data_IF_422433389988
#
_entry.id   IF_422433389988
#
_cell.length_a   1.000
_cell.length_b   1.000
_cell.length_c   1.000
_cell.angle_alpha   90.00
_cell.angle_beta   90.00
_cell.angle_gamma   90.00
#
_symmetry.space_group_name_H-M   'P 1'
#
loop_
_entity.id
_entity.type
_entity.pdbx_description
1 polymer ?
#
# COMPACT_ATOMS: atom_id res chain seq x y z
N UNK A 1 15.30 -17.87 -2.84
CA UNK A 1 13.70 -16.97 -3.07
C UNK A 1 12.75 -17.57 -3.00
N UNK A 2 11.88 -16.67 -2.38
CA UNK A 2 10.60 -16.94 -1.20
C UNK A 2 9.91 -17.36 -2.26
N UNK A 3 9.23 -19.20 -2.13
CA UNK A 3 8.26 -19.76 -2.97
C UNK A 3 7.21 -19.09 -3.24
N UNK A 4 6.05 -19.06 -4.31
CA UNK A 4 4.74 -19.00 -3.75
C UNK A 4 4.16 -19.81 -3.17
N UNK A 5 4.26 -20.54 -2.53
CA UNK A 5 3.22 -21.34 -1.23
C UNK A 5 4.04 -20.56 -0.05
N UNK A 6 5.36 -20.43 -0.11
CA UNK A 6 5.61 -18.96 1.21
C UNK A 6 5.10 -17.69 1.45
N UNK A 7 4.68 -17.27 -0.14
CA UNK A 7 4.12 -16.18 0.16
C UNK A 7 2.31 -16.00 0.10
N UNK A 8 1.75 -17.29 -0.16
CA UNK A 8 0.22 -17.51 0.63
C UNK A 8 0.53 -17.18 1.95
N UNK A 9 1.26 -18.29 2.64
CA UNK A 9 1.57 -18.33 4.00
C UNK A 9 1.99 -17.46 4.99
N UNK A 10 2.71 -15.96 4.26
CA UNK A 10 3.08 -14.94 4.65
C UNK A 10 1.70 -13.88 4.31
N UNK A 11 0.82 -14.13 3.39
CA UNK A 11 -0.27 -12.95 3.75
C UNK A 11 -1.51 -13.95 4.76
N UNK A 12 -1.36 -15.02 5.13
CA UNK A 12 -2.46 -15.30 6.09
C UNK A 12 -1.73 -14.54 7.43
N UNK A 13 -0.76 -15.00 7.45
CA UNK A 13 0.23 -14.62 8.75
C UNK A 13 0.14 -12.96 9.04
N UNK A 14 -0.23 -12.23 8.14
CA UNK A 14 0.15 -10.98 7.62
C UNK A 14 -1.81 -10.40 8.31
N UNK A 15 -2.43 -11.26 7.72
CA UNK A 15 -3.91 -10.93 8.23
C UNK A 15 -3.95 -11.33 9.34
N UNK A 16 -3.10 -12.33 10.19
CA UNK A 16 -3.38 -12.56 11.84
C UNK A 16 -2.95 -11.47 12.53
N UNK A 17 -1.43 -11.37 12.19
CA UNK A 17 -1.10 -10.25 12.81
C UNK A 17 -1.59 -8.90 12.93
N UNK A 18 -2.19 -8.42 11.68
CA UNK A 18 -2.46 -7.15 11.88
C UNK A 18 -4.13 -7.06 12.03
N UNK A 19 -5.04 -8.17 11.68
CA UNK A 19 -6.16 -8.29 12.03
C UNK A 19 -7.07 -7.43 11.02
N UNK A 20 -6.29 -7.29 9.61
CA UNK A 20 -7.07 -7.04 8.66
C UNK A 20 -8.12 -8.06 7.88
N UNK A 21 -8.99 -7.51 6.93
CA UNK A 21 -9.46 -8.23 6.44
C UNK A 21 -9.21 -8.58 4.75
N UNK A 22 -9.21 -10.14 4.57
CA UNK A 22 -8.55 -10.56 3.26
C UNK A 22 -9.29 -10.15 2.60
N UNK A 23 -8.67 -10.18 0.88
CA UNK A 23 -9.33 -9.97 -0.22
C UNK A 23 -10.15 -10.84 -0.56
N UNK A 24 -10.02 -11.88 -0.31
CA UNK A 24 -11.20 -12.84 -0.91
C UNK A 24 -12.53 -12.27 0.19
N UNK A 25 -12.96 -11.87 1.27
CA UNK A 25 -13.37 -11.52 2.38
C UNK A 25 -14.73 -10.16 1.64
N UNK A 26 -13.73 -9.06 1.27
CA UNK A 26 -14.34 -8.24 0.38
C UNK A 26 -14.60 -7.86 -1.07
N UNK A 27 -13.45 -7.93 -1.46
CA UNK A 27 -13.27 -7.60 -3.10
C UNK A 27 -14.70 -7.87 -3.35
N UNK A 28 -15.26 -7.23 -4.92
CA UNK A 28 -15.91 -7.57 -5.40
C UNK A 28 -15.67 -7.78 -7.07
N UNK A 29 -14.46 -7.96 -7.50
CA UNK A 29 -14.24 -7.58 -8.64
C UNK A 29 -13.33 -8.83 -9.01
N UNK A 30 -13.30 -9.71 -9.83
CA UNK A 30 -12.66 -10.80 -9.74
C UNK A 30 -10.91 -10.50 -10.71
N UNK A 31 -9.49 -10.83 -9.97
CA UNK A 31 -8.82 -10.28 -10.76
C UNK A 31 -8.30 -11.10 -12.04
N UNK A 32 -7.05 -10.52 -12.32
CA UNK A 32 -7.34 -11.34 -13.93
C UNK A 32 -5.35 -11.77 -13.93
N UNK A 33 -4.92 -13.06 -13.42
CA UNK A 33 -3.69 -13.35 -12.79
C UNK A 33 -3.07 -13.49 -14.12
N UNK A 34 -3.54 -13.70 -15.26
CA UNK A 34 -2.50 -14.16 -16.26
C UNK A 34 -1.99 -12.24 -16.75
N UNK A 35 -2.87 -11.53 -16.35
CA UNK A 35 -1.87 -10.13 -16.60
C UNK A 35 -1.25 -9.38 -15.87
N UNK A 36 -0.69 -10.62 -14.86
CA UNK A 36 -0.07 -9.43 -13.88
C UNK A 36 1.09 -10.66 -13.56
N UNK A 37 2.40 -9.72 -13.31
CA UNK A 37 3.77 -10.19 -13.13
C UNK A 37 3.79 -10.81 -11.88
N UNK A 38 5.11 -11.83 -11.99
CA UNK A 38 5.06 -12.58 -10.28
C UNK A 38 6.05 -11.44 -9.99
N UNK A 39 5.90 -11.37 -8.48
CA UNK A 39 6.71 -10.78 -7.68
C UNK A 39 8.47 -11.34 -7.66
N UNK A 40 9.07 -9.69 -7.61
CA UNK A 40 10.31 -9.94 -7.42
C UNK A 40 10.81 -9.92 -5.74
N UNK A 41 11.79 -10.33 -5.11
CA UNK A 41 11.92 -9.94 -3.48
C UNK A 41 11.53 -8.78 -3.17
N UNK A 42 10.59 -8.68 -2.14
CA UNK A 42 9.93 -7.68 -1.66
C UNK A 42 11.13 -6.87 -0.87
N UNK A 43 11.96 -5.65 -1.25
CA UNK A 43 13.05 -5.14 -0.77
C UNK A 43 12.46 -3.93 -0.09
N UNK A 44 11.50 -3.01 -1.02
CA UNK A 44 10.97 -1.79 -0.59
C UNK A 44 9.73 -1.61 -0.58
N UNK A 45 9.29 -0.69 0.48
CA UNK A 45 7.53 -0.52 0.86
C UNK A 45 7.67 1.34 0.04
N UNK A 46 6.33 1.27 -0.30
CA UNK A 46 6.08 2.64 -0.94
C UNK A 46 4.56 2.70 -0.10
N UNK A 47 4.58 4.02 0.31
CA UNK A 47 3.05 4.63 1.09
C UNK A 47 2.75 5.55 0.18
N UNK A 48 0.89 5.45 -0.02
CA UNK A 48 0.34 6.38 -1.17
C UNK A 48 -1.00 6.63 -0.47
N UNK A 49 -1.51 7.68 -0.96
CA UNK A 49 -3.10 8.08 -0.50
C UNK A 49 -3.70 8.01 -1.72
N UNK A 50 -4.65 8.03 -1.77
CA UNK A 50 -6.05 8.26 -2.78
C UNK A 50 -6.26 10.03 -3.43
N UNK A 51 -5.35 10.44 -2.39
CA UNK A 51 -5.52 12.20 -2.91
C UNK A 51 -7.35 12.30 -3.02
N UNK A 52 -8.32 12.09 -2.16
CA UNK A 52 -9.62 12.11 -2.33
C UNK A 52 -10.46 10.92 -1.16
N UNK A 53 -11.59 11.63 -0.14
CA UNK A 53 -11.75 11.00 0.42
C UNK A 53 -13.13 10.15 -0.18
N UNK A 54 -13.11 9.98 -1.15
CA UNK A 54 -14.39 9.85 -2.23
C UNK A 54 -14.56 8.39 -1.97
N UNK A 55 -12.96 7.59 -2.27
CA UNK A 55 -12.94 6.26 -2.23
C UNK A 55 -13.31 5.39 -1.24
N UNK A 56 -14.63 4.44 -1.38
CA UNK A 56 -14.04 3.53 -0.78
C UNK A 56 -13.10 2.39 -0.96
N UNK A 57 -12.28 1.48 -0.15
CA UNK A 57 -12.15 -0.02 -0.83
C UNK A 57 -12.22 -0.36 -1.91
N UNK A 58 -13.88 -0.76 -1.99
CA UNK A 58 -14.44 -1.54 -3.44
C UNK A 58 -14.37 -0.53 -4.68
N UNK A 59 -14.47 0.50 -3.83
CA UNK A 59 -14.61 1.65 -5.04
C UNK A 59 -13.48 1.85 -5.65
N UNK A 60 -12.40 1.85 -5.10
CA UNK A 60 -11.10 1.56 -5.80
C UNK A 60 -10.47 0.71 -6.22
N UNK A 61 -11.20 -0.97 -6.01
CA UNK A 61 -10.97 -1.67 -6.78
C UNK A 61 -11.71 -1.48 -8.07
N UNK A 62 -12.87 -1.26 -8.33
CA UNK A 62 -13.84 -1.26 -9.27
C UNK A 62 -13.31 0.14 -9.92
N UNK A 63 -12.63 0.79 -10.08
CA UNK A 63 -11.94 2.51 -10.60
C UNK A 63 -10.47 1.52 -11.39
N UNK A 64 -10.16 1.01 -10.39
CA UNK A 64 -8.55 0.23 -11.04
C UNK A 64 -8.87 -0.73 -12.04
N UNK A 65 -9.42 -1.52 -11.58
CA UNK A 65 -10.13 -3.03 -13.03
C UNK A 65 -11.16 -2.40 -14.14
N UNK A 66 -12.01 -1.72 -13.85
CA UNK A 66 -13.34 -1.44 -14.94
C UNK A 66 -12.69 -0.84 -15.87
N UNK A 67 -12.30 0.37 -15.35
CA UNK A 67 -12.07 2.42 -15.36
C UNK A 67 -10.49 2.31 -16.11
N UNK A 68 -9.54 1.98 -15.22
CA UNK A 68 -8.34 1.63 -15.55
C UNK A 68 -8.03 0.57 -16.06
N UNK A 69 -8.37 -0.47 -16.71
CA UNK A 69 -8.14 -1.89 -17.17
C UNK A 69 -6.99 -2.73 -16.67
N UNK A 70 -6.79 -1.95 -14.91
CA UNK A 70 -5.75 -2.66 -14.51
C UNK A 70 -6.22 -4.43 -13.93
N UNK A 71 -5.23 -5.35 -14.52
CA UNK A 71 -5.36 -6.71 -14.16
C UNK A 71 -6.40 -6.96 -12.80
N UNK A 72 -6.11 -6.33 -10.95
CA UNK A 72 -6.44 -6.43 -9.89
C UNK A 72 -5.92 -4.74 -9.54
N UNK A 73 -6.63 -4.84 -8.35
CA UNK A 73 -6.32 -3.46 -7.55
C UNK A 73 -5.01 -3.10 -7.30
N UNK A 74 -4.09 -2.16 -8.02
CA UNK A 74 -2.79 -1.88 -7.73
C UNK A 74 -2.11 -1.98 -6.29
N UNK A 75 -2.73 -1.98 -5.58
CA UNK A 75 -1.96 -2.06 -4.17
C UNK A 75 -2.11 -3.26 -3.42
N UNK A 76 -1.11 -3.17 -2.76
CA UNK A 76 -0.96 -4.82 -1.69
C UNK A 76 -1.80 -4.86 -0.86
N UNK A 77 -1.33 -3.84 -0.13
CA UNK A 77 -2.39 -3.63 1.22
C UNK A 77 -3.28 -2.29 1.26
N UNK A 78 -4.47 -1.69 1.65
CA UNK A 78 -5.50 -0.48 1.93
C UNK A 78 -5.49 -0.40 3.39
N UNK A 79 -5.22 0.93 3.88
CA UNK A 79 -6.17 1.58 5.12
C UNK A 79 -7.05 2.24 4.88
N UNK A 80 -8.35 2.26 5.02
CA UNK A 80 -9.52 2.89 5.43
C UNK A 80 -9.54 3.76 6.08
N UNK A 81 -10.00 4.93 6.06
CA UNK A 81 -10.46 6.09 6.69
C UNK A 81 -10.93 6.00 7.90
N UNK A 82 -11.57 5.04 8.38
CA UNK A 82 -11.71 4.41 9.54
C UNK A 82 -10.25 3.60 10.75
N UNK A 83 -9.32 3.61 9.39
CA UNK A 83 -8.43 2.76 9.91
C UNK A 83 -8.56 0.80 9.98
N UNK A 84 -9.70 0.51 9.16
CA UNK A 84 -9.54 -0.53 8.47
C UNK A 84 -8.92 -1.08 7.54
N UNK A 85 -7.54 -2.02 7.94
CA UNK A 85 -6.82 -2.94 6.97
C UNK A 85 -7.19 -3.49 6.16
N UNK A 86 -6.88 -3.68 5.00
CA UNK A 86 -7.35 -4.43 3.75
C UNK A 86 -6.25 -5.46 2.96
N UNK A 87 -6.35 -6.49 3.16
CA UNK A 87 -5.49 -7.25 1.43
C UNK A 87 -5.85 -7.23 0.67
N UNK A 88 -5.11 -6.46 -0.57
CA UNK A 88 -5.44 -5.81 -1.83
C UNK A 88 -4.66 -7.22 -2.43
N UNK A 89 -4.09 -6.53 -3.88
CA UNK A 89 -2.91 -7.54 -4.44
C UNK A 89 -2.30 -8.60 -4.05
N UNK A 90 -2.40 -9.56 -4.21
CA UNK A 90 -1.87 -10.78 -3.87
C UNK A 90 -0.33 -10.77 -3.97
N UNK A 91 0.20 -10.82 -2.42
CA UNK A 91 2.05 -10.90 -2.69
C UNK A 91 2.62 -11.26 -3.96
N UNK A 92 2.04 -12.60 -4.19
CA UNK A 92 2.48 -13.52 -5.31
C UNK A 92 3.03 -12.65 -6.59
N UNK A 93 2.54 -11.38 -6.69
CA UNK A 93 2.23 -10.75 -7.50
C UNK A 93 3.17 -9.14 -7.32
N UNK A 94 3.53 -8.71 -8.53
CA UNK A 94 4.02 -7.51 -8.78
C UNK A 94 2.92 -6.33 -8.72
N UNK A 95 2.96 -5.15 -7.96
CA UNK A 95 2.21 -3.82 -7.83
C UNK A 95 1.90 -3.21 -8.91
N UNK A 96 0.89 -2.69 -8.88
CA UNK A 96 0.67 -1.63 -9.87
C UNK A 96 0.46 0.03 -9.56
N UNK A 97 1.34 0.45 -8.64
CA UNK A 97 1.74 2.04 -8.15
C UNK A 97 2.03 2.72 -8.61
N UNK A 98 3.59 2.53 -8.50
CA UNK A 98 4.60 3.35 -8.69
C UNK A 98 5.39 2.86 -10.09
N UNK A 99 4.93 2.64 -11.43
CA UNK A 99 5.51 2.55 -12.93
C UNK A 99 6.69 1.71 -12.57
N UNK A 100 7.49 2.15 -13.12
CA UNK A 100 8.92 1.39 -13.11
C UNK A 100 9.61 0.97 -11.98
N UNK A 101 9.18 1.57 -10.79
CA UNK A 101 9.56 1.05 -9.01
C UNK A 101 8.88 -0.16 -8.84
N UNK A 102 8.23 -0.57 -9.05
CA UNK A 102 6.88 -1.41 -8.74
C UNK A 102 7.80 -2.58 -8.86
N UNK A 103 8.61 -2.92 -9.56
CA UNK A 103 9.50 -4.81 -8.83
C UNK A 103 10.01 -4.48 -7.65
N UNK A 104 10.18 -5.27 -6.67
CA UNK A 104 10.36 -5.12 -5.33
C UNK A 104 10.02 -4.55 -4.19
N UNK A 105 8.72 -3.76 -4.73
CA UNK A 105 8.23 -2.84 -3.80
C UNK A 105 6.48 -3.11 -3.59
N UNK A 106 6.44 -3.53 -2.39
CA UNK A 106 4.77 -2.81 -1.45
C UNK A 106 4.49 -2.41 -2.13
N UNK A 107 3.10 -1.87 -2.16
CA UNK A 107 2.34 -1.19 -1.66
C UNK A 107 1.15 -0.67 -1.04
N UNK A 108 1.32 -0.21 0.05
CA UNK A 108 0.28 0.40 0.36
C UNK A 108 -0.21 1.75 0.82
N UNK A 109 -1.40 1.81 0.10
CA UNK A 109 -2.64 3.06 0.31
C UNK A 109 -3.59 3.71 1.30
N UNK A 110 -3.53 4.61 1.94
CA UNK A 110 -4.34 4.54 2.75
C UNK A 110 -5.64 5.82 2.15
N UNK A 111 -7.15 5.45 2.09
CA UNK A 111 -7.76 6.35 1.51
C UNK A 111 -8.13 7.79 2.31
N UNK A 112 -7.84 8.12 1.86
CA UNK A 112 -7.75 9.73 2.38
C UNK A 112 -7.45 10.43 1.39
N UNK A 113 -7.23 12.22 1.92
CA UNK A 113 -6.70 12.88 1.10
C UNK A 113 -5.89 13.51 2.91
N UNK A 114 -4.31 13.78 2.42
CA UNK A 114 -3.44 13.99 3.18
C UNK A 114 -2.61 15.12 2.80
N UNK A 115 -2.66 15.68 1.78
CA UNK A 115 -2.19 17.08 0.98
C UNK A 115 -2.91 18.76 1.59
N UNK A 116 -2.11 18.76 2.46
CA UNK A 116 -2.45 20.17 3.55
C UNK A 116 -2.98 21.13 2.05
N UNK A 117 -4.09 21.86 2.21
CA UNK A 117 -3.94 23.09 1.21
C UNK A 117 -4.38 24.42 2.30
N UNK A 118 -4.18 25.44 2.09
CA UNK A 118 -4.91 26.22 3.12
C UNK A 118 -6.29 26.78 2.63
N UNK A 119 -6.59 26.08 1.91
CA UNK A 119 -7.78 26.56 1.55
C UNK A 119 -8.73 25.01 1.92
N UNK A 120 -8.43 24.24 2.13
CA UNK A 120 -8.64 22.35 2.52
C UNK A 120 -8.14 22.03 3.56
N UNK A 121 -9.55 22.17 4.39
CA UNK A 121 -8.76 21.29 6.00
C UNK A 121 -9.11 19.64 5.74
N UNK A 122 -9.37 19.42 4.71
CA UNK A 122 -9.06 17.75 4.24
C UNK A 122 -7.94 17.06 4.81
N UNK A 123 -7.40 17.35 5.87
CA UNK A 123 -6.74 16.61 6.84
C UNK A 123 -7.11 15.43 7.17
N UNK A 124 -7.48 14.40 6.82
CA UNK A 124 -7.70 12.87 7.53
C UNK A 124 -6.56 11.98 7.98
N UNK A 125 -5.31 12.79 8.33
CA UNK A 125 -4.63 12.26 8.62
C UNK A 125 -4.57 11.72 10.40
N UNK A 126 -5.30 10.85 10.96
CA UNK A 126 -5.59 10.34 12.30
C UNK A 126 -4.76 9.56 12.87
N UNK A 127 -4.37 10.01 14.35
CA UNK A 127 -3.32 9.17 14.91
C UNK A 127 -3.28 7.56 14.84
N UNK A 128 -5.10 6.97 14.13
CA UNK A 128 -5.14 5.58 13.93
C UNK A 128 -4.31 5.62 12.60
N UNK A 129 -4.42 6.49 11.59
CA UNK A 129 -3.87 5.80 10.24
C UNK A 129 -2.61 5.98 10.76
N UNK A 130 -1.62 6.53 11.84
CA UNK A 130 -0.61 6.18 11.72
C UNK A 130 0.00 4.96 12.51
N UNK A 131 -0.75 4.85 13.66
CA UNK A 131 -0.80 3.45 14.43
C UNK A 131 -0.78 2.45 13.23
N UNK A 132 -1.67 2.23 12.25
CA UNK A 132 -2.04 1.15 11.79
C UNK A 132 -1.12 1.03 10.25
N UNK A 133 -0.52 2.20 9.81
CA UNK A 133 0.90 1.89 8.74
C UNK A 133 2.04 1.61 9.48
N UNK A 134 1.94 2.17 10.75
CA UNK A 134 3.25 1.59 11.44
C UNK A 134 3.16 0.03 11.53
N UNK A 135 2.09 -0.22 12.13
CA UNK A 135 2.03 -1.82 12.67
C UNK A 135 1.47 -2.57 11.37
N UNK A 136 1.79 -1.94 10.20
CA UNK A 136 1.38 -3.23 8.87
C UNK A 136 2.64 -2.93 8.59
N UNK A 137 3.96 -1.95 8.44
CA UNK A 137 5.50 -1.83 7.69
C UNK A 137 5.81 -2.84 9.12
N UNK A 138 5.87 -3.14 10.22
CA UNK A 138 6.48 -3.72 11.47
C UNK A 138 6.37 -4.97 11.04
N UNK A 139 4.93 -5.81 10.37
CA UNK A 139 4.24 -7.09 10.23
C UNK A 139 5.47 -7.23 9.29
N UNK A 140 4.87 -6.88 8.14
CA UNK A 140 5.58 -7.04 6.64
C UNK A 140 7.33 -6.72 6.87
N UNK A 141 7.87 -6.76 8.03
CA UNK A 141 9.33 -6.60 8.27
C UNK A 141 9.84 -7.94 9.17
N UNK A 142 8.96 -8.50 9.72
CA UNK A 142 9.35 -9.74 9.60
C UNK A 142 9.42 -10.84 9.02
N UNK A 143 9.14 -10.78 7.99
CA UNK A 143 8.80 -11.89 6.69
C UNK A 143 9.88 -11.47 5.61
N UNK A 144 10.13 -9.94 5.34
CA UNK A 144 11.02 -9.60 4.46
C UNK A 144 11.82 -8.72 4.34
N UNK A 145 13.49 -9.11 3.67
CA UNK A 145 14.00 -7.95 4.20
C UNK A 145 14.28 -6.56 3.54
N UNK A 146 12.96 -5.87 4.17
CA UNK A 146 12.94 -4.50 4.12
C UNK A 146 14.25 -3.19 4.06
N UNK A 147 14.59 -3.04 2.71
CA UNK A 147 15.42 -2.19 2.87
C UNK A 147 15.09 -0.69 3.00
N UNK A 148 14.21 0.12 2.26
CA UNK A 148 13.92 1.15 2.00
C UNK A 148 12.26 1.06 1.99
N UNK A 149 11.74 2.34 3.15
CA UNK A 149 10.51 2.93 2.76
C UNK A 149 10.28 4.09 2.50
N UNK A 150 9.36 4.60 1.69
CA UNK A 150 9.21 5.86 1.25
C UNK A 150 7.89 6.45 1.11
N UNK A 151 7.46 7.72 0.97
CA UNK A 151 6.09 8.12 0.32
C UNK A 151 6.67 8.22 -1.06
N UNK A 152 5.07 7.77 -1.76
CA UNK A 152 5.57 7.33 -3.31
C UNK A 152 5.91 8.56 -4.51
N UNK A 153 6.11 9.76 -4.09
CA UNK A 153 7.00 10.72 -4.58
C UNK A 153 8.17 10.90 -4.38
N UNK A 154 8.53 10.21 -3.11
CA UNK A 154 9.69 9.73 -2.84
C UNK A 154 10.91 8.62 -3.99
N UNK A 155 10.38 7.98 -4.70
CA UNK A 155 10.57 7.18 -5.48
C UNK A 155 11.11 7.61 -6.79
N UNK A 156 11.97 6.94 -7.36
CA UNK A 156 12.69 7.64 -8.69
C UNK A 156 11.49 7.71 -9.86
N UNK A 157 11.55 8.92 -10.59
CA UNK A 157 10.73 8.76 -12.06
C UNK A 157 9.30 9.47 -11.56
N UNK A 158 9.14 9.96 -10.11
CA UNK A 158 7.85 10.47 -9.70
C UNK A 158 7.53 11.62 -10.01
N UNK A 159 6.18 12.31 -10.98
CA UNK A 159 5.54 13.45 -10.62
C UNK A 159 4.22 13.52 -10.34
N UNK A 160 4.19 13.70 -8.53
CA UNK A 160 3.52 13.24 -7.74
C UNK A 160 3.41 14.38 -6.57
N UNK A 161 2.27 14.24 -6.01
CA UNK A 161 2.32 14.70 -4.98
C UNK A 161 1.69 13.85 -3.36
N UNK A 162 1.42 12.22 -4.21
CA UNK A 162 1.52 11.47 -3.03
C UNK A 162 2.86 10.80 -1.97
N UNK A 163 2.42 10.59 -1.18
CA UNK A 163 1.52 9.91 -0.12
C UNK A 163 0.38 11.62 0.57
N UNK A 164 0.92 13.11 -0.15
CA UNK A 164 -0.03 14.30 0.71
C UNK A 164 1.69 14.95 1.98
N UNK A 165 1.27 16.31 2.29
CA UNK A 165 2.36 16.81 3.13
C UNK A 165 2.11 16.55 4.24
N UNK A 166 0.96 16.67 4.46
CA UNK A 166 0.38 15.84 5.92
C UNK A 166 1.13 14.38 6.44
N UNK A 167 1.22 13.68 5.57
CA UNK A 167 1.38 12.08 5.79
C UNK A 167 2.88 11.98 5.49
N UNK A 168 3.66 12.26 4.59
CA UNK A 168 4.90 12.22 4.32
C UNK A 168 5.88 12.31 5.44
N UNK A 169 5.67 13.36 6.46
CA UNK A 169 6.48 13.91 7.53
C UNK A 169 6.32 12.06 8.25
N UNK A 170 5.43 11.50 8.65
CA UNK A 170 5.47 10.72 9.13
C UNK A 170 5.98 9.51 8.60
N UNK A 171 5.82 9.29 7.37
CA UNK A 171 6.54 8.05 6.61
C UNK A 171 8.08 8.09 7.04
N UNK A 172 8.82 9.17 6.67
CA UNK A 172 10.38 9.50 6.91
C UNK A 172 10.41 9.13 8.17
N UNK A 173 9.95 9.75 9.14
CA UNK A 173 9.79 9.88 10.82
C UNK A 173 9.89 8.41 11.21
N UNK A 174 9.27 7.05 10.40
CA UNK A 174 8.66 5.92 10.36
C UNK A 174 10.19 5.03 10.44
N UNK A 175 10.65 5.93 8.61
CA UNK A 175 12.07 5.03 8.41
C UNK A 175 12.89 5.57 9.26
N UNK A 176 13.24 6.60 9.42
CA UNK A 176 14.32 6.91 10.48
C UNK A 176 14.38 6.13 11.80
N UNK A 177 13.00 5.49 12.04
CA UNK A 177 12.98 5.42 13.14
C UNK A 177 13.34 3.65 13.04
N UNK A 178 12.94 2.82 12.18
CA UNK A 178 13.23 1.89 11.19
C UNK A 178 14.48 1.41 11.31
N UNK A 179 15.56 2.51 11.03
CA UNK A 179 16.66 2.20 10.41
C UNK A 179 16.80 1.96 8.43
N UNK A 180 15.80 2.58 7.79
CA UNK A 180 15.68 2.30 6.56
C UNK A 180 16.47 3.56 5.66
N UNK A 181 16.24 3.27 4.73
CA UNK A 181 17.10 3.73 3.47
C UNK A 181 15.68 4.72 2.81
N UNK A 182 16.14 5.77 2.10
CA UNK A 182 14.57 6.52 1.62
C UNK A 182 15.11 5.63 0.25
N UNK A 183 13.85 5.39 -0.29
CA UNK A 183 14.00 4.68 -1.90
C UNK A 183 14.61 5.23 -2.78
#
# INVERSE_FOLDING_TARGET
>A
MTSPADLESISQRLISLTGMTARKDWGKVAPNPANMDPAAPYTKIAIHHTGTRTYTHTGLESYHINERGFADIGYHFLIGLDGTMYEGRHLKHKGAHIGVENAGAIGIILLGDFHYQWWDDDDDLTTAHIARITKLVLAIRKFFAIKALGGHREFPNQDTVCPGNALLPHVQAMRSKMGLAAP
#
